data_IF_764185974208
#
_entry.id   IF_764185974208
#
_cell.length_a   1.000
_cell.length_b   1.000
_cell.length_c   1.000
_cell.angle_alpha   90.00
_cell.angle_beta   90.00
_cell.angle_gamma   90.00
#
_symmetry.space_group_name_H-M   'P 1'
#
loop_
_entity.id
_entity.type
_entity.pdbx_description
1 polymer ?
#
# COMPACT_ATOMS: atom_id res chain seq x y z
N UNK A 1 11.77 11.04 -0.02
CA UNK A 1 10.98 11.07 1.01
C UNK A 1 10.21 10.03 1.13
N UNK A 2 9.91 9.21 2.26
CA UNK A 2 9.04 8.00 2.53
C UNK A 2 8.34 8.24 4.05
N UNK A 3 7.45 7.37 3.99
CA UNK A 3 6.16 7.72 4.69
C UNK A 3 5.62 6.34 5.05
N UNK A 4 5.71 6.05 6.44
CA UNK A 4 4.95 4.43 7.22
C UNK A 4 4.04 5.18 8.00
N UNK A 5 2.67 4.13 7.85
CA UNK A 5 1.61 4.17 9.02
C UNK A 5 1.23 2.53 9.10
N UNK A 6 0.45 2.73 10.42
CA UNK A 6 -0.40 2.27 10.92
C UNK A 6 -0.97 2.37 12.00
N UNK A 7 -2.19 1.69 12.10
CA UNK A 7 -3.31 1.90 12.95
C UNK A 7 -3.17 0.59 14.17
N UNK A 8 -3.00 1.07 15.34
CA UNK A 8 -3.08 -0.10 16.60
C UNK A 8 -4.56 -0.69 17.04
N UNK A 9 -5.41 0.31 16.61
CA UNK A 9 -6.35 0.23 17.58
C UNK A 9 -7.63 -0.87 16.87
N UNK A 10 -6.84 -1.33 15.27
CA UNK A 10 -7.86 -1.87 14.39
C UNK A 10 -7.36 -3.21 13.64
N UNK A 11 -8.05 -3.75 12.96
CA UNK A 11 -6.85 -5.04 12.15
C UNK A 11 -7.95 -6.08 11.14
N UNK A 12 -7.63 -5.76 9.81
CA UNK A 12 -8.18 -6.04 9.09
C UNK A 12 -7.20 -7.17 7.99
N UNK A 13 -6.36 -7.28 8.50
CA UNK A 13 -5.10 -8.32 7.36
C UNK A 13 -4.75 -9.32 8.58
N UNK A 14 -4.80 -10.53 8.03
CA UNK A 14 -4.06 -11.63 8.26
C UNK A 14 -2.94 -11.93 7.83
N UNK A 15 -2.24 -12.45 9.23
CA UNK A 15 -0.55 -12.72 8.75
C UNK A 15 -0.50 -13.96 7.44
N UNK A 16 0.28 -13.90 7.11
CA UNK A 16 0.39 -14.84 5.99
C UNK A 16 0.20 -16.58 6.68
N UNK A 17 -0.18 -17.01 5.71
CA UNK A 17 -0.55 -18.52 6.70
C UNK A 17 -1.40 -18.44 7.65
N UNK A 18 -2.19 -17.49 8.30
CA UNK A 18 -3.13 -17.29 9.34
C UNK A 18 -4.21 -16.34 8.56
N UNK A 19 -6.00 -16.59 9.26
CA UNK A 19 -6.61 -16.57 8.96
C UNK A 19 -7.52 -15.89 9.72
N UNK A 20 -6.83 -15.21 10.81
CA UNK A 20 -7.43 -14.01 11.87
C UNK A 20 -6.52 -12.46 11.56
N UNK A 21 -7.20 -11.85 11.82
CA UNK A 21 -6.90 -10.29 11.10
C UNK A 21 -6.31 -10.16 12.44
N UNK A 22 -4.97 -9.26 12.44
CA UNK A 22 -3.97 -8.73 13.17
C UNK A 22 -3.34 -7.11 13.01
N UNK A 23 -3.42 -7.18 11.25
CA UNK A 23 -2.16 -6.11 10.90
C UNK A 23 -4.07 -4.82 10.52
N UNK A 24 -3.34 -3.52 9.98
CA UNK A 24 -3.94 -2.87 9.35
C UNK A 24 -4.14 -2.96 8.22
N UNK A 25 -3.85 -2.40 6.95
CA UNK A 25 -3.37 -2.38 5.47
C UNK A 25 -2.20 -1.66 5.33
N UNK A 26 -1.11 -0.79 6.45
CA UNK A 26 -0.37 -0.73 6.79
C UNK A 26 0.31 0.05 5.02
N UNK A 27 -0.11 1.11 5.03
CA UNK A 27 0.50 1.93 3.75
C UNK A 27 1.85 2.34 3.99
N UNK A 28 2.57 2.19 2.86
CA UNK A 28 3.96 3.06 2.81
C UNK A 28 3.88 3.61 1.70
N UNK A 29 4.51 5.15 1.61
CA UNK A 29 4.21 6.09 0.79
C UNK A 29 6.01 6.52 0.39
N UNK A 30 5.77 7.24 -0.85
CA UNK A 30 7.45 7.68 -1.47
C UNK A 30 7.27 8.96 -2.31
N UNK A 31 8.18 10.21 -2.23
CA UNK A 31 8.19 10.68 -2.78
C UNK A 31 9.91 11.07 -3.36
N UNK A 32 9.67 10.71 -4.78
CA UNK A 32 11.05 10.73 -5.26
C UNK A 32 11.10 11.91 -6.79
N UNK A 33 12.25 12.73 -6.30
CA UNK A 33 12.26 13.98 -7.22
C UNK A 33 12.62 13.38 -8.69
N UNK A 34 11.75 13.95 -9.69
CA UNK A 34 11.95 13.20 -10.91
C UNK A 34 11.06 14.32 -12.21
N UNK A 35 11.89 14.34 -13.23
CA UNK A 35 11.32 15.31 -14.41
C UNK A 35 10.35 14.38 -15.18
N UNK A 36 8.57 14.68 -16.35
CA UNK A 36 8.50 16.38 -15.57
C UNK A 36 7.75 16.16 -13.99
N UNK A 37 7.35 14.96 -13.67
CA UNK A 37 6.31 15.07 -12.13
C UNK A 37 7.34 13.89 -11.19
N UNK A 38 7.53 14.15 -10.10
CA UNK A 38 8.20 12.95 -9.21
C UNK A 38 7.41 12.10 -8.97
N UNK A 39 8.09 11.10 -8.64
CA UNK A 39 7.12 9.31 -8.71
C UNK A 39 6.64 9.67 -7.24
N UNK A 40 5.62 9.22 -6.99
CA UNK A 40 4.44 9.36 -6.23
C UNK A 40 4.14 8.11 -5.82
N UNK A 41 4.66 7.14 -4.96
CA UNK A 41 4.43 5.61 -4.53
C UNK A 41 3.01 6.13 -2.90
N UNK A 42 1.80 5.69 -3.32
CA UNK A 42 1.22 5.39 -2.15
C UNK A 42 0.29 3.88 -2.42
N UNK A 43 1.15 2.82 -1.54
CA UNK A 43 0.71 1.75 -1.56
C UNK A 43 0.69 0.64 -0.73
N UNK A 44 -0.66 0.23 -0.18
CA UNK A 44 -0.91 -0.66 1.22
C UNK A 44 0.06 -2.01 0.84
N UNK A 45 0.85 -2.65 2.04
CA UNK A 45 1.38 -3.65 2.16
C UNK A 45 -0.61 -5.17 1.91
N UNK A 46 -1.16 -4.74 1.89
CA UNK A 46 -2.50 -5.59 1.63
C UNK A 46 -2.51 -5.61 0.78
N UNK A 47 -3.58 -6.87 -0.06
CA UNK A 47 -4.00 -6.56 -1.76
C UNK A 47 -5.29 -5.89 -1.63
N UNK A 48 -5.62 -5.12 -1.28
CA UNK A 48 -7.06 -4.63 -0.95
C UNK A 48 -7.14 -3.56 0.35
N UNK A 49 -7.88 -2.53 0.75
CA UNK A 49 -8.06 -1.70 1.70
C UNK A 49 -9.24 -2.36 2.25
N UNK A 50 -9.76 -2.23 3.36
CA UNK A 50 -11.03 -2.57 4.12
C UNK A 50 -12.15 -1.08 3.11
N UNK A 51 -11.45 -0.51 3.03
CA UNK A 51 -12.42 1.04 2.45
C UNK A 51 -12.85 0.35 1.06
N UNK A 52 -12.24 0.09 0.51
CA UNK A 52 -12.64 -0.83 -0.79
C UNK A 52 -14.11 -2.00 -0.49
N UNK A 53 -13.36 -2.83 0.28
CA UNK A 53 -14.22 -4.37 0.86
C UNK A 53 -15.58 -3.47 1.21
N UNK A 54 -15.65 -2.56 1.98
CA UNK A 54 -17.17 -2.06 2.63
C UNK A 54 -17.68 -0.95 1.28
N UNK A 55 -16.95 -0.33 0.49
CA UNK A 55 -17.79 0.37 -0.76
C UNK A 55 -18.51 -0.78 -1.68
N UNK A 56 -17.71 -1.88 -1.85
CA UNK A 56 -18.17 -2.70 -2.87
C UNK A 56 -19.56 -3.77 -1.89
N UNK A 57 -19.41 -3.90 -0.76
CA UNK A 57 -20.37 -4.55 -0.28
C UNK A 57 -21.74 -3.18 -0.37
N UNK A 58 -21.41 -2.22 -0.11
CA UNK A 58 -22.13 -1.49 -0.21
C UNK A 58 -23.68 -1.03 -1.11
N UNK A 59 -22.32 -1.15 -2.55
CA UNK A 59 -22.56 -1.22 -3.90
C UNK A 59 -23.16 -2.75 -4.65
N UNK A 60 -23.23 -3.43 -3.69
CA UNK A 60 -23.68 -4.82 -3.87
C UNK A 60 -22.92 -5.49 -5.17
N UNK A 61 -21.67 -4.73 -5.29
CA UNK A 61 -20.76 -5.70 -5.48
C UNK A 61 -19.28 -6.20 -5.38
N UNK A 62 -18.91 -7.53 -6.32
CA UNK A 62 -17.56 -8.24 -6.19
C UNK A 62 -16.38 -7.12 -5.90
N UNK A 63 -15.47 -7.82 -5.38
CA UNK A 63 -13.87 -7.56 -5.56
C UNK A 63 -13.30 -7.53 -7.04
N UNK A 64 -12.58 -7.28 -7.13
CA UNK A 64 -12.26 -7.70 -8.86
C UNK A 64 -11.08 -9.24 -8.83
N UNK A 65 -11.07 -9.42 -7.50
CA UNK A 65 -10.35 -10.77 -7.54
C UNK A 65 -10.65 -11.61 -5.95
N UNK A 66 -10.29 -12.73 -5.81
CA UNK A 66 -10.49 -13.05 -4.55
C UNK A 66 -9.38 -12.95 -3.60
N UNK A 67 -9.50 -11.48 -2.96
CA UNK A 67 -8.42 -11.09 -1.96
C UNK A 67 -8.55 -11.17 -0.97
N UNK A 68 -10.14 -11.75 -0.31
CA UNK A 68 -10.56 -12.26 1.24
C UNK A 68 -10.47 -13.85 1.52
N UNK A 69 -9.63 -13.66 3.12
CA UNK A 69 -9.68 -15.32 3.44
C UNK A 69 -10.98 -15.24 4.47
N UNK A 70 -11.50 -16.40 4.37
CA UNK A 70 -12.65 -16.48 5.41
C UNK A 70 -12.16 -17.08 6.61
N UNK A 71 -12.69 -17.47 7.58
CA UNK A 71 -12.34 -17.92 8.76
C UNK A 71 -12.05 -19.89 8.80
N UNK A 72 -12.67 -20.09 7.92
CA UNK A 72 -12.39 -21.55 7.58
C UNK A 72 -11.00 -21.72 6.49
N UNK A 73 -10.40 -20.69 6.02
CA UNK A 73 -9.06 -20.84 4.92
C UNK A 73 -9.78 -20.81 3.61
N UNK A 74 -10.70 -20.44 3.34
CA UNK A 74 -11.23 -20.42 2.01
C UNK A 74 -10.92 -18.89 1.40
N UNK A 75 -10.79 -18.80 0.59
CA UNK A 75 -10.10 -17.51 -0.83
C UNK A 75 -11.77 -16.99 -1.38
N UNK A 76 -12.20 -15.62 -0.75
CA UNK A 76 -13.72 -15.17 -1.39
C UNK A 76 -13.06 -13.82 -2.07
N UNK A 77 -13.81 -13.25 -3.08
CA UNK A 77 -14.10 -12.35 -3.84
C UNK A 77 -15.13 -11.53 -3.84
N UNK A 78 -15.83 -12.21 -2.59
CA UNK A 78 -17.76 -12.04 -1.97
C UNK A 78 -16.83 -10.79 -0.57
N UNK A 79 -17.47 -9.48 -0.50
CA UNK A 79 -16.79 -8.27 0.24
C UNK A 79 -17.67 -8.37 1.33
N UNK A 80 -19.35 -9.18 1.13
CA UNK A 80 -19.67 -9.90 2.52
C UNK A 80 -19.19 -10.55 3.65
N UNK A 81 -18.50 -11.47 3.50
CA UNK A 81 -16.83 -12.23 4.38
C UNK A 81 -16.24 -11.25 5.36
N UNK A 82 -16.17 -9.84 4.56
CA UNK A 82 -15.25 -8.98 5.34
C UNK A 82 -15.41 -8.41 6.50
N UNK A 83 -14.64 -8.67 7.51
CA UNK A 83 -14.84 -8.11 9.05
C UNK A 83 -15.56 -8.66 10.01
N UNK A 84 -16.19 -7.79 10.96
CA UNK A 84 -16.89 -8.60 12.01
C UNK A 84 -18.66 -8.54 11.29
N UNK A 85 -19.83 -9.50 11.79
CA UNK A 85 -18.97 -10.72 12.42
C UNK A 85 -18.61 -11.82 12.02
N UNK A 86 -18.51 -11.65 10.40
CA UNK A 86 -18.36 -13.17 9.55
C UNK A 86 -17.07 -13.12 9.64
N UNK A 87 -15.72 -12.28 9.93
CA UNK A 87 -14.83 -12.60 10.42
C UNK A 87 -13.70 -12.92 9.31
N UNK A 88 -14.04 -12.59 7.81
CA UNK A 88 -13.17 -12.70 6.74
C UNK A 88 -12.18 -11.49 6.85
N UNK A 89 -10.62 -12.17 6.25
CA UNK A 89 -9.81 -11.20 6.72
C UNK A 89 -9.38 -10.50 5.10
N UNK A 90 -8.47 -9.47 5.12
CA UNK A 90 -7.66 -8.90 4.21
C UNK A 90 -6.48 -10.05 3.88
N UNK A 91 -6.02 -10.30 2.38
CA UNK A 91 -4.95 -11.17 2.25
C UNK A 91 -3.69 -9.68 1.78
N UNK A 92 -2.65 -10.37 2.29
CA UNK A 92 -1.45 -9.35 2.24
C UNK A 92 -1.08 -9.39 0.78
N UNK A 93 -0.33 -8.61 0.36
CA UNK A 93 -0.10 -8.44 -1.07
C UNK A 93 0.62 -9.31 -1.60
N UNK A 94 0.90 -10.00 -2.56
CA UNK A 94 0.89 -11.50 -3.30
C UNK A 94 0.36 -12.50 -2.91
N UNK A 95 -1.12 -12.61 -2.62
CA UNK A 95 -2.09 -13.38 -2.12
C UNK A 95 -1.76 -14.58 -1.57
N UNK A 96 -2.10 -15.73 -1.62
CA UNK A 96 -1.85 -17.00 -1.12
C UNK A 96 -0.62 -16.87 -1.73
N UNK A 97 -0.20 -16.78 -3.18
CA UNK A 97 1.20 -17.53 -3.55
C UNK A 97 2.50 -16.48 -3.33
N UNK A 98 2.59 -15.50 -2.71
CA UNK A 98 3.63 -14.38 -2.84
C UNK A 98 3.77 -13.51 -1.34
N UNK A 99 2.15 -13.82 -0.76
CA UNK A 99 1.74 -13.06 0.77
C UNK A 99 2.73 -13.02 1.65
N UNK A 100 3.76 -13.37 1.62
CA UNK A 100 4.45 -13.50 2.45
C UNK A 100 5.73 -12.39 2.51
N UNK A 101 5.80 -11.83 1.22
CA UNK A 101 6.31 -10.50 0.73
C UNK A 101 5.78 -9.51 1.78
N UNK A 102 3.87 -9.09 1.30
CA UNK A 102 3.55 -8.17 1.60
C UNK A 102 3.01 -8.50 3.57
N UNK A 103 3.19 -9.29 3.99
CA UNK A 103 3.58 -9.52 5.26
C UNK A 103 4.56 -8.76 5.83
N UNK A 104 6.07 -9.52 5.11
CA UNK A 104 6.89 -8.99 5.46
C UNK A 104 7.42 -7.62 6.06
N UNK A 105 6.41 -6.64 4.55
CA UNK A 105 6.45 -5.11 4.42
C UNK A 105 5.59 -5.02 5.57
N UNK A 106 4.22 -4.93 6.08
CA UNK A 106 3.24 -5.08 7.15
C UNK A 106 4.22 -4.76 8.16
N UNK A 107 4.61 -5.95 8.47
CA UNK A 107 5.77 -6.27 9.89
C UNK A 107 6.88 -5.12 9.43
N UNK A 108 7.33 -4.65 8.99
CA UNK A 108 8.38 -3.98 8.91
C UNK A 108 8.38 -2.48 9.14
N UNK A 109 6.58 -2.30 8.69
CA UNK A 109 6.20 -0.92 9.29
C UNK A 109 5.36 -0.90 10.26
N UNK A 110 5.14 -2.06 10.62
CA UNK A 110 4.73 -2.37 12.14
C UNK A 110 5.76 -1.71 13.32
N UNK A 111 6.69 -1.97 12.59
CA UNK A 111 7.65 -1.93 14.01
C UNK A 111 8.89 -0.68 13.49
N UNK A 112 8.69 -0.25 12.42
CA UNK A 112 9.18 1.45 12.25
C UNK A 112 8.40 2.36 12.48
N UNK A 113 6.50 1.63 12.92
CA UNK A 113 6.02 2.84 13.26
C UNK A 113 5.93 2.53 15.13
N UNK A 114 4.84 1.78 15.20
CA UNK A 114 4.32 1.26 16.65
C UNK A 114 5.72 0.92 17.49
N UNK A 115 6.60 0.53 16.98
CA UNK A 115 7.79 -0.23 17.71
C UNK A 115 8.43 0.99 18.29
N UNK A 116 8.60 1.64 17.24
CA UNK A 116 9.77 3.09 17.65
C UNK A 116 9.21 3.74 18.59
N UNK A 117 7.48 4.18 18.22
CA UNK A 117 6.76 5.11 19.09
C UNK A 117 6.58 4.47 20.48
N UNK A 118 6.95 3.04 20.99
CA UNK A 118 6.59 2.47 22.06
C UNK A 118 5.16 2.50 22.60
N UNK A 119 4.00 2.39 21.34
CA UNK A 119 2.96 2.45 21.76
C UNK A 119 2.38 1.63 20.54
N UNK A 120 1.41 0.91 20.88
CA UNK A 120 1.06 0.36 20.13
C UNK A 120 -0.25 -0.94 19.95
N UNK A 121 -0.42 -2.27 19.72
CA UNK A 121 -1.47 -3.41 19.83
C UNK A 121 -1.22 -3.62 20.92
N UNK A 122 -0.02 -4.12 21.83
CA UNK A 122 0.05 -4.57 22.99
C UNK A 122 -0.77 -3.36 24.21
N UNK A 123 -1.01 -2.45 23.71
CA UNK A 123 -1.67 -1.28 24.70
C UNK A 123 -3.15 -1.80 24.96
N UNK A 124 -3.95 -2.14 23.54
CA UNK A 124 -5.55 -1.92 22.78
C UNK A 124 -6.03 -1.10 22.62
N UNK A 125 -5.23 -0.27 22.16
CA UNK A 125 -5.94 1.39 22.17
C UNK A 125 -7.25 1.14 21.61
N UNK A 126 -8.36 1.67 21.93
CA UNK A 126 -9.70 1.48 21.67
C UNK A 126 -9.91 2.98 20.34
N UNK A 127 -9.64 3.90 20.39
CA UNK A 127 -9.64 5.42 19.43
C UNK A 127 -8.96 5.01 18.08
N UNK A 128 -9.64 5.30 17.17
CA UNK A 128 -8.51 5.93 16.17
C UNK A 128 -7.39 6.24 16.19
N UNK A 129 -6.37 5.74 15.61
CA UNK A 129 -5.10 6.58 15.39
C UNK A 129 -4.11 6.04 14.66
N UNK A 130 -2.91 7.09 14.60
CA UNK A 130 -2.15 6.49 13.62
C UNK A 130 -0.66 6.74 14.35
N UNK A 131 0.59 5.55 14.03
CA UNK A 131 1.37 5.85 14.13
C UNK A 131 2.37 6.30 12.86
N UNK A 132 2.99 7.38 12.76
CA UNK A 132 3.80 7.42 11.31
C UNK A 132 5.19 8.00 11.98
N UNK A 133 5.93 6.84 10.84
CA UNK A 133 7.36 7.50 10.83
C UNK A 133 7.76 8.36 8.90
N UNK A 134 8.06 9.63 9.16
CA UNK A 134 8.80 10.01 8.31
C UNK A 134 10.21 10.33 8.21
N UNK A 135 10.76 9.69 6.98
CA UNK A 135 12.38 9.58 6.43
C UNK A 135 12.16 10.42 5.87
N UNK A 136 13.11 11.71 5.56
CA UNK A 136 13.66 12.75 4.87
C UNK A 136 15.06 11.98 4.23
N UNK A 137 15.43 11.85 3.16
CA UNK A 137 16.59 11.48 2.84
C UNK A 137 17.25 12.99 1.87
N UNK A 138 18.31 13.53 1.82
CA UNK A 138 18.53 14.67 1.07
C UNK A 138 19.28 14.07 0.04
N UNK A 139 19.29 13.91 -1.62
CA UNK A 139 20.38 13.22 -1.95
C UNK A 139 22.09 13.81 -1.78
N UNK A 140 21.80 15.19 -1.89
CA UNK A 140 23.36 15.94 -1.74
C UNK A 140 23.99 15.46 -0.79
N UNK A 141 23.55 15.09 0.32
CA UNK A 141 24.49 14.19 1.09
C UNK A 141 25.00 13.03 0.44
N UNK A 142 24.81 12.82 -0.59
CA UNK A 142 25.73 11.62 -1.05
C UNK A 142 26.54 11.90 -2.73
N UNK A 143 25.34 12.66 -2.77
CA UNK A 143 26.21 12.70 -4.76
C UNK A 143 25.56 14.23 -5.35
N UNK A 144 26.05 15.19 -6.35
CA UNK A 144 25.46 16.29 -6.57
C UNK A 144 23.82 15.95 -7.01
N UNK A 145 22.93 16.62 -6.91
CA UNK A 145 21.58 16.39 -7.40
C UNK A 145 21.67 16.63 -8.89
N UNK A 146 22.09 16.74 -9.55
CA UNK A 146 22.31 17.10 -11.26
C UNK A 146 22.64 14.85 -11.13
N UNK A 147 23.54 14.95 -10.64
CA UNK A 147 23.62 13.33 -10.74
C UNK A 147 22.40 12.30 -10.32
N UNK A 148 21.89 12.57 -8.97
CA UNK A 148 20.96 12.02 -8.88
C UNK A 148 19.70 12.00 -9.97
N UNK A 149 19.44 13.17 -10.29
CA UNK A 149 18.17 13.20 -11.26
C UNK A 149 18.66 12.73 -12.35
N UNK A 150 19.90 12.73 -13.18
CA UNK A 150 19.99 11.76 -14.78
C UNK A 150 19.83 10.45 -14.44
N UNK A 151 19.87 9.66 -13.09
CA UNK A 151 19.62 8.64 -12.99
C UNK A 151 18.01 7.88 -12.75
N UNK A 152 17.66 8.76 -12.17
CA UNK A 152 16.05 8.89 -11.86
C UNK A 152 15.17 9.19 -13.20
N UNK A 153 15.51 10.74 -13.81
CA UNK A 153 15.16 10.85 -15.17
C UNK A 153 15.63 8.85 -16.10
N UNK A 154 16.37 8.59 -16.13
CA UNK A 154 16.76 7.91 -17.31
C UNK A 154 15.78 6.74 -16.13
N UNK A 155 15.45 6.17 -15.49
CA UNK A 155 14.87 5.24 -14.58
C UNK A 155 13.53 5.42 -15.92
N UNK A 156 12.95 6.53 -14.83
CA UNK A 156 11.42 7.04 -15.54
C UNK A 156 11.66 6.71 -17.35
N UNK A 157 12.38 7.58 -17.93
CA UNK A 157 12.44 7.55 -19.30
C UNK A 157 12.72 5.82 -19.65
N UNK A 158 13.47 5.37 -19.13
CA UNK A 158 13.52 3.65 -19.53
C UNK A 158 12.00 2.91 -19.74
N UNK A 159 11.69 2.83 -17.93
CA UNK A 159 9.87 2.62 -17.91
C UNK A 159 9.13 2.92 -18.96
N UNK A 160 8.93 4.11 -19.25
CA UNK A 160 8.14 4.72 -20.46
C UNK A 160 8.09 4.38 -21.39
N UNK A 161 8.98 3.97 -21.89
CA UNK A 161 9.70 4.01 -23.67
C UNK A 161 9.53 2.19 -23.50
N UNK A 162 9.34 1.55 -22.45
CA UNK A 162 9.35 -0.26 -22.52
C UNK A 162 8.56 -0.87 -23.50
N UNK A 163 8.75 -1.78 -24.16
CA UNK A 163 8.02 -2.67 -24.39
C UNK A 163 7.17 -2.84 -24.05
N UNK A 164 4.93 -2.78 -24.48
CA UNK A 164 4.07 -2.52 -24.03
C UNK A 164 3.49 -4.36 -24.26
N UNK A 165 3.11 -4.86 -23.03
CA UNK A 165 2.29 -5.98 -23.54
C UNK A 165 1.33 -5.75 -24.48
N UNK A 166 0.66 -6.53 -25.07
CA UNK A 166 -0.99 -6.39 -26.15
C UNK A 166 -1.65 -5.88 -25.00
N UNK A 167 -2.53 -5.08 -25.94
CA UNK A 167 -4.02 -4.34 -24.78
C UNK A 167 -3.42 -3.24 -23.99
N UNK A 168 -2.42 -2.97 -23.96
CA UNK A 168 -1.76 -2.02 -23.14
C UNK A 168 -1.73 -0.53 -23.76
N UNK A 169 -2.32 -0.13 -23.95
CA UNK A 169 -2.03 1.55 -24.02
C UNK A 169 -0.99 2.60 -24.01
N UNK A 170 -0.46 2.73 -22.63
CA UNK A 170 1.05 3.24 -22.28
C UNK A 170 1.29 2.64 -20.98
N UNK A 171 2.64 2.69 -20.53
CA UNK A 171 3.33 2.26 -19.39
C UNK A 171 2.83 3.52 -18.73
N UNK A 172 2.99 3.45 -17.44
CA UNK A 172 2.77 5.15 -16.42
C UNK A 172 3.42 5.05 -15.26
N UNK A 173 4.44 5.66 -14.85
CA UNK A 173 5.16 5.19 -13.16
C UNK A 173 4.19 6.22 -12.16
N UNK A 174 4.67 5.15 -10.92
CA UNK A 174 3.62 5.62 -9.94
C UNK A 174 3.34 6.86 -9.76
N UNK A 175 2.23 7.87 -9.66
CA UNK A 175 1.81 9.21 -9.16
C UNK A 175 1.28 10.28 -10.61
N UNK A 176 2.08 9.92 -12.11
CA UNK A 176 1.97 10.28 -13.29
C UNK A 176 0.58 11.04 -13.20
N UNK A 177 -0.60 9.93 -13.31
CA UNK A 177 -2.19 10.22 -13.57
C UNK A 177 -2.77 11.36 -12.37
N UNK A 178 -1.98 10.94 -11.49
CA UNK A 178 -2.40 12.17 -10.38
C UNK A 178 -2.06 13.56 -10.45
N UNK A 179 -0.77 13.80 -11.01
CA UNK A 179 0.20 14.88 -11.91
C UNK A 179 -0.85 15.46 -12.66
N UNK A 180 -1.12 14.73 -13.28
CA UNK A 180 -1.73 14.99 -14.97
C UNK A 180 -3.26 15.81 -14.91
N UNK A 181 -3.91 15.26 -13.78
CA UNK A 181 -5.27 15.57 -13.60
C UNK A 181 -5.03 16.79 -12.25
N UNK A 182 -4.27 16.81 -10.95
CA UNK A 182 -4.25 18.04 -10.88
C UNK A 182 -3.33 19.22 -12.00
N UNK A 183 -2.71 19.19 -12.71
CA UNK A 183 -2.48 20.38 -13.77
C UNK A 183 -3.31 20.65 -14.32
N UNK A 184 -4.39 19.28 -14.88
CA UNK A 184 -5.90 19.97 -15.26
C UNK A 184 -6.28 20.72 -15.00
N UNK A 185 -6.91 20.54 -13.46
CA UNK A 185 -7.64 21.12 -12.62
C UNK A 185 -6.68 22.63 -12.30
N UNK A 186 -5.72 22.97 -12.40
CA UNK A 186 -5.25 24.48 -11.99
C UNK A 186 -4.94 24.95 -12.77
N UNK A 187 -6.03 24.79 -14.35
CA UNK A 187 -5.86 25.08 -15.74
C UNK A 187 -7.56 26.14 -15.59
#
# INVERSE_FOLDING_TARGET
MLIYSSDPSDSHVAPYGGVSALMTPNPIAAGIPAQPWPILLDASTSITTAGLCERNHREGKRLPGKWLITPAGELSDDPAVFGPPQGGTILPVGGLDHGHKGYGLSLMVEALTQGLSGFGRPEKPTTWGAAVTVQVIRPEAFLPMEEFQAQVDWLVSACLNGEKRPGIAEIVVPGQREMIRRDEALR
#
